data_IF_325088276034
#
_entry.id   IF_325088276034
#
_cell.length_a   1.000
_cell.length_b   1.000
_cell.length_c   1.000
_cell.angle_alpha   90.00
_cell.angle_beta   90.00
_cell.angle_gamma   90.00
#
_symmetry.space_group_name_H-M   'P 1'
#
loop_
_entity.id
_entity.type
_entity.pdbx_description
1 polymer ?
#
# COMPACT_ATOMS: atom_id res chain seq x y z
N UNK A 1 -41.03 4.82 12.41
CA UNK A 1 -39.98 5.08 12.12
C UNK A 1 -38.86 5.73 12.52
N UNK A 2 -37.98 5.80 12.53
CA UNK A 2 -36.97 6.92 13.20
C UNK A 2 -37.18 7.78 12.24
N UNK A 3 -37.99 9.26 12.39
CA UNK A 3 -37.60 10.36 11.69
C UNK A 3 -36.25 10.73 11.57
N UNK A 4 -35.08 10.40 10.60
CA UNK A 4 -34.43 11.22 10.16
C UNK A 4 -34.66 12.91 9.95
N UNK A 5 -34.80 14.17 10.46
CA UNK A 5 -35.05 15.22 9.38
C UNK A 5 -33.64 15.61 9.68
N UNK A 6 -32.55 15.53 8.87
CA UNK A 6 -31.80 15.41 8.68
C UNK A 6 -30.70 13.90 8.23
N UNK A 7 -30.81 13.87 6.81
CA UNK A 7 -30.21 12.77 6.28
C UNK A 7 -29.04 13.39 5.75
N UNK A 8 -27.79 12.62 5.46
CA UNK A 8 -26.64 13.05 5.26
C UNK A 8 -26.75 13.35 3.64
N UNK A 9 -27.33 12.73 2.85
CA UNK A 9 -28.19 13.14 1.22
C UNK A 9 -29.02 12.07 0.50
N UNK A 10 -28.92 12.17 -0.25
CA UNK A 10 -30.27 11.75 -1.05
C UNK A 10 -30.06 10.40 -1.42
N UNK A 11 -31.02 9.19 -1.22
CA UNK A 11 -31.16 8.02 -1.51
C UNK A 11 -32.00 7.37 -2.16
N UNK A 12 -31.55 6.53 -3.23
CA UNK A 12 -32.91 5.68 -4.05
C UNK A 12 -33.89 5.46 -3.09
N UNK A 13 -34.95 5.61 -4.08
CA UNK A 13 -36.47 5.22 -3.12
C UNK A 13 -36.51 3.93 -3.03
N UNK A 14 -35.71 2.79 -3.33
CA UNK A 14 -35.95 1.66 -2.84
C UNK A 14 -34.64 1.14 -1.62
N UNK A 15 -33.66 2.40 -1.27
CA UNK A 15 -32.78 2.26 -0.09
C UNK A 15 -33.42 2.74 1.33
N UNK A 16 -33.53 2.00 2.58
CA UNK A 16 -33.81 2.99 3.42
C UNK A 16 -32.64 3.49 4.18
N UNK A 17 -32.56 4.42 5.17
CA UNK A 17 -31.90 4.71 6.35
C UNK A 17 -32.25 4.25 7.53
N UNK A 18 -31.44 3.69 8.08
CA UNK A 18 -31.15 2.84 8.95
C UNK A 18 -29.60 3.47 10.21
N UNK A 19 -29.56 2.90 11.04
CA UNK A 19 -28.42 3.06 11.90
C UNK A 19 -27.65 1.57 12.17
N UNK A 20 -26.11 1.90 12.47
CA UNK A 20 -24.77 0.49 12.61
C UNK A 20 -25.84 -0.43 13.22
N UNK A 21 -25.65 0.51 14.59
CA UNK A 21 -26.77 -0.64 15.67
C UNK A 21 -27.97 -1.35 14.99
N UNK A 22 -29.12 -0.95 14.54
CA UNK A 22 -30.31 -1.60 13.77
C UNK A 22 -29.58 -2.94 12.82
N UNK A 23 -28.82 -2.96 12.07
CA UNK A 23 -28.07 -3.90 11.60
C UNK A 23 -26.97 -4.70 12.03
N UNK A 24 -26.43 -4.71 13.22
CA UNK A 24 -25.03 -5.45 14.02
C UNK A 24 -25.81 -6.38 15.26
N UNK A 25 -25.55 -7.65 14.72
CA UNK A 25 -25.88 -8.04 16.58
C UNK A 25 -24.82 -8.32 17.39
N UNK A 26 -23.71 -7.65 16.53
CA UNK A 26 -22.61 -7.34 17.34
C UNK A 26 -21.49 -6.05 17.09
N UNK A 27 -21.68 -4.84 17.99
CA UNK A 27 -20.43 -4.22 18.19
C UNK A 27 -19.93 -3.66 19.22
N UNK A 28 -18.64 -4.02 19.47
CA UNK A 28 -17.85 -4.04 20.47
C UNK A 28 -16.27 -4.60 20.63
N UNK A 29 -15.79 -3.31 21.88
CA UNK A 29 -14.70 -3.66 21.31
C UNK A 29 -14.05 -4.84 21.65
N UNK A 30 -12.40 -4.99 21.09
CA UNK A 30 -12.31 -6.73 22.06
C UNK A 30 -11.46 -6.35 23.54
N UNK A 31 -10.83 -7.34 24.25
CA UNK A 31 -10.39 -7.22 25.59
C UNK A 31 -8.47 -7.64 25.28
N UNK A 32 -7.72 -7.05 26.54
CA UNK A 32 -6.62 -7.93 26.15
C UNK A 32 -6.44 -8.65 27.47
N UNK A 33 -6.01 -10.01 27.16
CA UNK A 33 -5.58 -11.48 27.96
C UNK A 33 -4.99 -10.64 29.04
N UNK A 34 -5.27 -11.08 30.41
CA UNK A 34 -5.14 -10.85 31.55
C UNK A 34 -3.73 -11.20 31.75
N UNK A 35 -2.82 -10.08 32.40
CA UNK A 35 -1.12 -10.65 32.49
C UNK A 35 -0.29 -10.99 31.42
N UNK A 36 -0.88 -10.48 30.23
CA UNK A 36 0.05 -10.67 29.00
C UNK A 36 0.13 -12.01 28.18
N UNK A 37 -1.19 -13.01 28.68
CA UNK A 37 -0.90 -14.34 28.60
C UNK A 37 -1.34 -15.22 27.10
N UNK A 38 -0.53 -14.94 26.42
CA UNK A 38 -0.25 -15.36 25.05
C UNK A 38 0.79 -16.80 24.86
N UNK A 39 0.06 -17.00 24.13
CA UNK A 39 0.98 -18.24 23.53
C UNK A 39 2.02 -18.51 22.24
N UNK A 40 2.72 -19.53 21.91
CA UNK A 40 3.44 -19.51 20.93
C UNK A 40 2.79 -19.61 19.83
N UNK A 41 1.59 -20.48 19.52
CA UNK A 41 0.35 -21.12 18.67
C UNK A 41 -0.94 -21.15 19.43
N UNK A 42 -1.68 -21.08 18.58
CA UNK A 42 -3.41 -21.35 19.43
C UNK A 42 -4.23 -20.56 18.44
N UNK A 43 -4.91 -19.95 19.31
CA UNK A 43 -6.06 -19.00 18.83
C UNK A 43 -5.81 -17.73 18.41
N UNK A 44 -5.78 -17.01 17.14
CA UNK A 44 -5.37 -15.89 16.52
C UNK A 44 -5.74 -14.28 17.18
N UNK A 45 -5.05 -13.82 18.19
CA UNK A 45 -5.61 -12.75 18.98
C UNK A 45 -4.99 -11.48 17.95
N UNK A 46 -5.47 -10.60 16.96
CA UNK A 46 -5.31 -9.55 16.54
C UNK A 46 -5.54 -8.35 17.10
N UNK A 47 -4.70 -7.41 16.95
CA UNK A 47 -4.02 -5.98 17.14
C UNK A 47 -4.55 -5.08 16.33
N UNK A 48 -4.56 -4.01 16.73
CA UNK A 48 -4.61 -3.17 15.87
C UNK A 48 -3.64 -2.72 14.31
N UNK A 49 -2.88 -3.25 15.14
CA UNK A 49 -1.31 -3.25 13.76
C UNK A 49 -1.47 -4.44 12.65
N UNK A 50 -2.28 -5.19 13.02
CA UNK A 50 -3.03 -6.68 11.81
C UNK A 50 -3.80 -6.56 11.12
N UNK A 51 -4.79 -5.60 11.62
CA UNK A 51 -6.00 -4.50 10.50
C UNK A 51 -5.78 -3.60 9.92
N UNK A 52 -5.76 -3.47 8.42
CA UNK A 52 -5.14 -2.82 7.26
C UNK A 52 -6.71 -2.75 6.42
N UNK A 53 -6.55 -1.77 5.36
CA UNK A 53 -7.57 -1.62 4.85
C UNK A 53 -8.29 -2.51 3.78
N UNK A 54 -7.34 -3.48 3.19
CA UNK A 54 -7.77 -4.89 2.43
C UNK A 54 -7.57 -6.14 3.37
N UNK A 55 -7.20 -6.14 3.90
CA UNK A 55 -7.17 -7.57 5.21
C UNK A 55 -6.72 -7.46 6.27
N UNK A 56 -6.59 -8.90 6.76
CA UNK A 56 -5.88 -9.16 8.00
C UNK A 56 -4.39 -9.58 7.76
N UNK A 57 -3.73 -9.24 8.66
CA UNK A 57 -1.79 -8.91 8.78
C UNK A 57 -1.60 -10.43 9.38
N UNK A 58 -0.89 -11.34 9.22
CA UNK A 58 -0.72 -12.15 10.53
C UNK A 58 0.92 -12.35 10.70
N UNK A 59 1.46 -11.25 10.25
CA UNK A 59 2.99 -11.16 10.63
C UNK A 59 3.07 -10.32 12.10
N UNK A 60 3.60 -10.53 12.70
CA UNK A 60 3.49 -10.81 14.20
C UNK A 60 2.58 -10.28 15.23
N UNK A 61 1.46 -11.59 14.86
CA UNK A 61 0.60 -12.07 15.13
C UNK A 61 0.40 -12.63 16.73
N UNK A 62 -0.61 -12.32 17.65
CA UNK A 62 -0.24 -13.17 18.52
C UNK A 62 -1.29 -13.81 18.68
N UNK A 63 -0.86 -14.92 19.46
CA UNK A 63 -2.31 -16.10 19.96
C UNK A 63 -2.23 -16.35 21.37
N UNK A 64 -3.63 -16.60 21.66
CA UNK A 64 -4.33 -16.85 23.11
C UNK A 64 -4.15 -18.77 23.01
N UNK A 65 -4.18 -19.24 24.02
CA UNK A 65 -4.99 -20.79 24.56
C UNK A 65 -6.25 -20.78 24.34
N UNK A 66 -6.85 -22.03 24.28
CA UNK A 66 -8.07 -22.41 23.38
C UNK A 66 -8.64 -22.02 25.30
N UNK A 67 -7.86 -22.08 26.15
CA UNK A 67 -8.53 -21.81 27.55
C UNK A 67 -8.83 -20.28 28.05
N UNK A 68 -7.75 -19.30 27.62
CA UNK A 68 -7.71 -17.94 27.41
C UNK A 68 -8.77 -17.80 26.52
N UNK A 69 -9.27 -18.25 25.20
CA UNK A 69 -9.82 -18.13 24.92
C UNK A 69 -11.84 -18.01 25.18
N UNK A 70 -11.87 -19.10 25.93
CA UNK A 70 -13.29 -19.37 26.06
C UNK A 70 -13.35 -18.57 27.58
N UNK A 71 -12.45 -17.63 27.95
CA UNK A 71 -12.65 -16.70 29.04
C UNK A 71 -12.86 -15.67 28.20
N UNK A 72 -12.85 -15.89 27.05
CA UNK A 72 -12.43 -14.30 26.32
C UNK A 72 -13.77 -14.32 24.87
N UNK A 73 -14.67 -15.35 25.13
CA UNK A 73 -15.68 -15.57 24.50
C UNK A 73 -16.68 -14.78 24.41
N UNK A 74 -16.61 -13.37 24.81
CA UNK A 74 -17.48 -12.29 24.78
C UNK A 74 -16.86 -11.54 23.72
N UNK A 75 -15.87 -11.46 23.34
CA UNK A 75 -14.42 -11.18 22.50
C UNK A 75 -14.06 -11.54 20.84
N UNK A 76 -15.16 -12.59 21.13
CA UNK A 76 -14.67 -13.62 19.84
C UNK A 76 -14.89 -13.48 18.44
N UNK A 77 -13.82 -13.34 17.55
CA UNK A 77 -14.51 -12.64 15.82
C UNK A 77 -14.79 -14.29 15.78
N UNK A 78 -15.60 -13.45 14.55
CA UNK A 78 -16.05 -14.94 13.67
C UNK A 78 -15.76 -14.35 12.07
N UNK A 79 -16.01 -15.11 11.44
CA UNK A 79 -16.04 -15.30 9.83
C UNK A 79 -17.10 -14.20 9.52
N UNK A 80 -16.33 -13.24 8.36
CA UNK A 80 -17.34 -11.77 8.45
C UNK A 80 -18.02 -10.86 8.92
N UNK A 81 -17.39 -11.25 10.07
CA UNK A 81 -16.91 -9.86 11.01
C UNK A 81 -16.26 -9.25 10.15
N UNK A 82 -16.78 -7.55 10.57
CA UNK A 82 -15.68 -6.10 10.74
C UNK A 82 -15.37 -6.19 11.38
N UNK A 83 -13.65 -5.79 11.25
CA UNK A 83 -12.94 -5.10 12.71
C UNK A 83 -12.08 -4.34 12.15
N UNK A 84 -12.37 -2.98 13.04
CA UNK A 84 -12.50 -1.77 12.96
C UNK A 84 -11.37 -1.15 14.29
N UNK A 85 -10.47 -0.37 13.99
CA UNK A 85 -9.57 0.07 14.79
C UNK A 85 -10.04 1.57 14.96
N UNK A 86 -10.39 1.46 16.47
CA UNK A 86 -10.78 2.13 17.05
C UNK A 86 -10.08 3.51 17.81
N UNK A 87 -8.93 3.63 18.21
CA UNK A 87 -7.68 3.90 18.68
C UNK A 87 -6.32 3.99 18.20
N UNK A 88 -5.86 4.84 18.47
CA UNK A 88 -3.80 5.19 17.98
C UNK A 88 -3.86 5.25 16.62
N UNK A 89 -2.92 5.35 15.98
CA UNK A 89 -2.43 6.16 14.82
C UNK A 89 -3.14 4.87 13.38
N UNK A 90 -3.77 4.33 13.67
CA UNK A 90 -4.60 3.44 12.73
C UNK A 90 -6.03 3.28 13.06
N UNK A 91 -6.16 4.15 13.71
CA UNK A 91 -7.96 4.66 13.94
C UNK A 91 -8.24 4.56 12.31
N UNK A 92 -9.51 4.27 12.39
CA UNK A 92 -9.95 4.00 10.95
C UNK A 92 -9.64 2.95 10.16
N UNK A 93 -8.86 2.25 10.26
CA UNK A 93 -8.57 1.08 9.44
C UNK A 93 -9.87 -0.08 9.64
N UNK A 94 -10.10 -0.33 8.30
CA UNK A 94 -11.34 -1.76 8.93
C UNK A 94 -10.78 -2.85 7.70
N UNK A 95 -11.38 -4.06 8.26
CA UNK A 95 -10.55 -5.29 7.20
C UNK A 95 -11.77 -6.01 7.50
N UNK A 96 -12.77 -6.72 6.67
CA UNK A 96 -13.73 -8.34 6.30
C UNK A 96 -13.11 -9.36 7.00
N UNK A 97 -13.20 -9.76 7.98
CA UNK A 97 -12.73 -11.26 8.26
C UNK A 97 -13.28 -12.82 7.07
N UNK A 98 -12.12 -12.68 6.46
CA UNK A 98 -12.17 -14.17 5.49
C UNK A 98 -13.30 -14.98 5.87
N UNK A 99 -14.63 -15.02 5.23
CA UNK A 99 -15.48 -16.12 5.31
C UNK A 99 -15.12 -18.01 5.72
N UNK A 100 -13.89 -18.31 5.70
CA UNK A 100 -13.36 -19.60 5.81
C UNK A 100 -12.73 -19.13 7.63
N UNK A 101 -12.76 -18.15 7.65
CA UNK A 101 -12.17 -17.94 9.09
C UNK A 101 -12.68 -18.99 10.40
N UNK A 102 -11.92 -19.72 11.21
CA UNK A 102 -12.59 -20.70 12.43
C UNK A 102 -12.82 -19.61 13.29
N UNK A 103 -12.25 -18.82 13.90
CA UNK A 103 -12.36 -18.28 15.19
C UNK A 103 -11.04 -17.33 15.32
N UNK A 104 -11.38 -16.06 16.61
CA UNK A 104 -9.61 -15.33 16.90
C UNK A 104 -10.52 -14.64 18.11
N UNK A 105 -9.84 -13.54 18.60
CA UNK A 105 -10.25 -12.53 19.15
C UNK A 105 -9.38 -11.02 19.03
N UNK A 106 -9.97 -10.17 19.40
CA UNK A 106 -9.12 -8.77 19.41
C UNK A 106 -8.75 -8.02 20.64
N UNK A 107 -8.11 -7.15 20.13
CA UNK A 107 -7.26 -6.64 21.59
C UNK A 107 -8.63 -5.41 21.90
N UNK A 108 -8.14 -4.93 23.03
CA UNK A 108 -9.31 -3.46 23.11
C UNK A 108 -9.33 -2.12 22.15
N UNK A 109 -8.05 -2.38 21.46
CA UNK A 109 -8.06 -1.15 20.66
C UNK A 109 -9.11 -1.18 18.61
N UNK A 110 -9.32 -2.52 19.12
CA UNK A 110 -10.37 -3.29 17.60
C UNK A 110 -11.48 -3.46 18.29
N UNK A 111 -12.36 -2.58 17.61
CA UNK A 111 -13.91 -2.68 17.63
C UNK A 111 -14.19 -3.94 16.61
N UNK A 112 -15.54 -4.88 16.93
CA UNK A 112 -15.51 -6.10 16.06
C UNK A 112 -17.64 -5.39 15.92
N UNK A 113 -17.83 -5.72 14.78
CA UNK A 113 -18.87 -5.38 13.51
C UNK A 113 -19.45 -6.25 12.68
N UNK A 114 -20.19 -7.26 13.69
CA UNK A 114 -20.93 -8.46 12.99
C UNK A 114 -22.59 -8.12 12.89
N UNK A 115 -22.76 -7.93 11.28
CA UNK A 115 -23.64 -7.42 10.28
C UNK A 115 -24.48 -8.72 10.62
N UNK A 116 -25.89 -8.41 10.35
CA UNK A 116 -26.81 -9.66 9.60
C UNK A 116 -27.89 -9.10 8.79
N UNK A 117 -27.88 -9.58 7.70
CA UNK A 117 -28.59 -9.32 6.36
C UNK A 117 -28.07 -8.10 5.78
N UNK A 118 -27.02 -8.06 6.20
CA UNK A 118 -25.92 -7.12 4.98
C UNK A 118 -24.82 -7.55 4.31
N UNK A 119 -24.52 -7.49 3.32
CA UNK A 119 -23.46 -8.02 2.26
C UNK A 119 -21.93 -7.40 3.61
N UNK A 120 -20.88 -7.93 3.94
CA UNK A 120 -20.00 -7.43 4.46
C UNK A 120 -18.92 -6.53 4.04
N UNK A 121 -19.01 -6.91 2.96
CA UNK A 121 -17.78 -5.95 1.68
C UNK A 121 -18.36 -5.33 1.44
N UNK A 122 -20.02 -4.69 1.51
CA UNK A 122 -20.55 -3.44 1.30
C UNK A 122 -20.76 -2.49 2.78
N UNK A 123 -20.60 -3.11 3.17
CA UNK A 123 -20.64 -2.45 4.62
C UNK A 123 -19.21 -1.78 4.98
N UNK A 124 -18.04 -2.70 4.65
CA UNK A 124 -16.87 -2.62 4.61
C UNK A 124 -16.66 -1.32 3.57
N UNK A 125 -17.33 -1.61 2.62
CA UNK A 125 -16.88 0.03 1.82
C UNK A 125 -17.73 0.93 2.03
N UNK A 126 -18.36 1.09 3.13
CA UNK A 126 -19.76 2.31 3.63
C UNK A 126 -18.26 2.74 4.78
N UNK A 127 -17.57 1.73 5.62
CA UNK A 127 -16.36 2.16 6.43
C UNK A 127 -15.36 3.03 6.35
N UNK A 128 -15.06 2.40 4.81
CA UNK A 128 -13.68 3.19 4.24
C UNK A 128 -14.18 4.21 3.36
N UNK A 129 -15.95 4.88 3.24
CA UNK A 129 -15.82 5.76 2.53
C UNK A 129 -15.75 7.37 3.62
N UNK A 130 -15.19 8.21 2.46
CA UNK A 130 -15.31 9.70 3.00
C UNK A 130 -16.68 10.00 3.86
N UNK A 131 -17.83 10.06 3.69
CA UNK A 131 -19.11 9.69 4.63
C UNK A 131 -18.69 9.23 5.71
N UNK A 132 -18.01 7.94 6.35
CA UNK A 132 -17.93 7.65 7.39
C UNK A 132 -16.68 8.28 8.15
N UNK A 133 -15.59 8.32 7.49
CA UNK A 133 -15.14 9.48 7.81
C UNK A 133 -15.28 11.03 8.81
N UNK A 134 -15.73 11.71 7.55
CA UNK A 134 -16.50 12.78 7.79
C UNK A 134 -17.39 12.55 9.49
N UNK A 135 -18.44 11.73 9.19
CA UNK A 135 -19.41 11.55 10.37
C UNK A 135 -18.67 10.89 11.52
N UNK A 136 -18.15 10.39 11.52
CA UNK A 136 -17.21 10.04 12.88
C UNK A 136 -16.45 11.01 13.27
N UNK A 137 -15.71 12.11 12.55
CA UNK A 137 -14.80 13.23 13.07
C UNK A 137 -13.52 12.60 13.00
N UNK A 138 -13.33 11.30 12.55
CA UNK A 138 -11.50 10.69 12.55
C UNK A 138 -10.80 11.87 11.99
N UNK A 139 -10.11 12.73 12.83
CA UNK A 139 -8.95 13.30 12.69
C UNK A 139 -7.59 12.64 12.98
N UNK A 140 -6.93 12.38 12.08
CA UNK A 140 -5.04 11.97 12.54
C UNK A 140 -4.55 11.89 13.71
N UNK A 141 -5.19 12.75 14.45
CA UNK A 141 -4.90 13.28 15.77
C UNK A 141 -4.25 12.10 17.26
N UNK A 142 -4.60 10.95 16.78
CA UNK A 142 -4.27 9.58 17.16
C UNK A 142 -3.97 9.04 18.81
N UNK A 143 -4.71 10.25 19.35
CA UNK A 143 -5.30 10.04 21.05
C UNK A 143 -6.41 9.82 21.38
N UNK A 144 -7.94 10.36 20.00
CA UNK A 144 -9.27 10.20 20.53
C UNK A 144 -9.48 9.04 19.92
N UNK A 145 -10.45 7.86 20.57
CA UNK A 145 -10.95 6.75 20.59
C UNK A 145 -12.04 7.52 19.99
N UNK A 146 -12.41 6.14 18.69
CA UNK A 146 -14.32 6.30 18.21
C UNK A 146 -14.94 5.60 19.45
N UNK A 147 -15.67 6.36 19.78
CA UNK A 147 -17.00 6.25 21.05
C UNK A 147 -18.13 5.44 20.45
N UNK A 148 -18.06 4.02 21.23
CA UNK A 148 -19.11 3.37 21.10
C UNK A 148 -20.22 3.47 20.32
N UNK A 149 -20.67 4.59 21.45
CA UNK A 149 -22.46 4.96 20.64
C UNK A 149 -22.16 5.90 19.67
N UNK A 150 -21.45 6.70 19.08
CA UNK A 150 -20.98 7.34 18.13
C UNK A 150 -21.18 6.24 16.78
N UNK A 151 -20.93 5.48 16.95
CA UNK A 151 -20.41 4.44 16.14
C UNK A 151 -22.17 3.63 16.13
N UNK A 152 -22.49 3.32 17.22
CA UNK A 152 -23.89 2.50 17.05
C UNK A 152 -25.06 3.65 16.04
N UNK A 153 -25.01 4.69 16.65
CA UNK A 153 -25.36 5.82 16.41
C UNK A 153 -25.64 5.89 14.90
N UNK A 154 -24.46 5.87 14.08
CA UNK A 154 -24.26 6.48 12.65
C UNK A 154 -25.26 5.95 11.41
N UNK A 155 -26.03 7.19 10.92
CA UNK A 155 -27.03 6.45 9.74
C UNK A 155 -26.23 5.65 8.66
N UNK A 156 -27.03 4.90 8.22
CA UNK A 156 -26.13 3.71 7.48
C UNK A 156 -27.26 3.46 6.29
N UNK A 157 -26.61 3.72 5.13
CA UNK A 157 -28.19 3.98 3.93
C UNK A 157 -27.81 2.70 3.26
N UNK A 158 -28.94 1.62 3.61
CA UNK A 158 -29.06 0.22 3.35
C UNK A 158 -29.91 -0.04 2.02
N UNK A 159 -29.22 -0.69 1.01
CA UNK A 159 -29.78 -1.28 -0.33
C UNK A 159 -30.79 -2.65 0.14
N UNK A 160 -31.60 -2.90 -1.13
CA UNK A 160 -31.95 -4.07 -0.97
C UNK A 160 -30.67 -4.89 -0.58
N UNK A 161 -30.76 -6.47 -0.40
CA UNK A 161 -29.61 -7.17 -0.53
C UNK A 161 -28.97 -7.69 -1.90
N UNK A 162 -29.81 -7.72 -3.23
CA UNK A 162 -29.53 -7.65 -3.98
C UNK A 162 -28.78 -6.36 -5.02
N UNK A 163 -29.11 -5.59 -4.44
CA UNK A 163 -28.21 -4.53 -4.75
C UNK A 163 -26.47 -4.17 -3.91
N UNK A 164 -26.91 -4.07 -2.84
CA UNK A 164 -25.24 -4.47 -2.43
C UNK A 164 -24.70 -5.42 -2.77
N UNK A 165 -24.73 -6.42 -3.33
CA UNK A 165 -24.39 -7.33 -4.16
C UNK A 165 -23.68 -6.97 -5.21
N UNK A 166 -24.69 -6.20 -6.23
CA UNK A 166 -23.94 -5.80 -7.59
C UNK A 166 -23.13 -4.41 -7.02
N UNK A 167 -23.34 -3.81 -5.89
CA UNK A 167 -22.87 -2.64 -5.88
C UNK A 167 -21.36 -3.32 -5.38
N UNK A 168 -21.14 -4.11 -4.99
CA UNK A 168 -19.47 -5.30 -4.04
C UNK A 168 -18.83 -5.65 -5.65
N UNK A 169 -19.71 -6.19 -6.51
CA UNK A 169 -19.37 -6.96 -7.82
C UNK A 169 -18.36 -5.69 -8.52
N UNK A 170 -19.08 -4.32 -8.57
CA UNK A 170 -18.42 -3.49 -9.70
C UNK A 170 -17.53 -2.57 -9.12
N UNK A 171 -17.59 -2.70 -7.56
CA UNK A 171 -16.51 -1.89 -6.58
C UNK A 171 -15.03 -2.66 -6.90
N UNK A 172 -15.44 -4.02 -7.04
CA UNK A 172 -14.53 -4.98 -6.95
C UNK A 172 -13.87 -4.86 -8.19
N UNK A 173 -14.26 -4.90 -9.63
CA UNK A 173 -14.44 -5.16 -11.06
C UNK A 173 -13.00 -3.46 -11.45
N UNK A 174 -14.16 -2.38 -10.54
CA UNK A 174 -13.25 -1.33 -10.38
C UNK A 174 -11.86 -0.80 -10.31
N UNK A 175 -11.97 -1.85 -9.04
CA UNK A 175 -10.08 -1.82 -8.58
C UNK A 175 -9.74 -2.57 -8.94
N UNK A 176 -10.36 -4.06 -9.36
CA UNK A 176 -8.90 -4.91 -10.53
C UNK A 176 -8.62 -4.33 -11.47
N UNK A 177 -9.26 -3.18 -12.40
CA UNK A 177 -9.22 -2.08 -13.36
C UNK A 177 -7.43 -1.12 -13.00
N UNK A 178 -8.05 -0.54 -11.65
CA UNK A 178 -6.94 -0.14 -11.01
C UNK A 178 -5.62 -0.84 -10.79
N UNK A 179 -5.67 -1.23 -9.96
CA UNK A 179 -4.49 -1.97 -9.80
C UNK A 179 -3.61 -2.77 -11.48
N UNK A 180 -4.85 -3.39 -12.57
CA UNK A 180 -3.87 -3.52 -14.08
C UNK A 180 -3.46 -2.24 -14.32
N UNK A 181 -3.70 -1.02 -14.08
CA UNK A 181 -3.37 0.34 -14.68
C UNK A 181 -2.17 0.34 -13.83
N UNK A 182 -2.12 0.31 -12.43
CA UNK A 182 -0.45 0.37 -11.81
C UNK A 182 0.46 0.08 -12.08
N UNK A 183 -0.01 -1.79 -12.28
CA UNK A 183 1.01 -2.87 -12.80
C UNK A 183 1.58 -2.60 -13.92
N UNK A 184 0.48 -2.04 -15.04
CA UNK A 184 1.27 -1.52 -16.40
C UNK A 184 1.94 -0.54 -16.44
N UNK A 185 2.19 0.63 -15.35
CA UNK A 185 2.89 1.74 -14.71
C UNK A 185 4.31 1.19 -14.88
N UNK A 186 4.17 0.63 -13.55
CA UNK A 186 5.46 0.05 -12.63
C UNK A 186 6.15 -0.93 -14.00
N UNK A 187 5.63 -1.56 -14.93
CA UNK A 187 6.48 -2.29 -15.85
C UNK A 187 6.58 -1.31 -17.31
N UNK A 188 5.77 -0.10 -17.39
CA UNK A 188 6.44 0.82 -18.83
C UNK A 188 7.78 1.50 -17.86
N UNK A 189 7.78 1.86 -16.86
CA UNK A 189 9.01 2.55 -15.84
C UNK A 189 10.10 1.41 -16.39
N UNK A 190 10.38 0.49 -16.07
CA UNK A 190 10.99 -0.72 -16.28
C UNK A 190 11.51 -1.33 -17.83
N UNK A 191 10.41 -0.92 -18.90
CA UNK A 191 11.15 -0.91 -20.29
C UNK A 191 11.84 0.61 -20.52
N UNK A 192 11.12 1.59 -20.30
CA UNK A 192 11.83 3.10 -20.39
C UNK A 192 13.07 2.59 -19.58
N UNK A 193 13.72 2.22 -18.77
CA UNK A 193 14.75 1.75 -18.23
C UNK A 193 15.73 1.20 -18.68
N UNK A 194 14.93 -0.02 -18.70
CA UNK A 194 16.04 -0.98 -19.75
C UNK A 194 16.36 -0.41 -21.30
N UNK A 195 15.40 0.26 -22.53
CA UNK A 195 15.31 1.09 -23.74
C UNK A 195 16.53 2.14 -23.63
N UNK A 196 16.54 2.93 -22.12
CA UNK A 196 17.52 4.15 -21.99
C UNK A 196 19.33 3.14 -21.89
N UNK A 197 18.89 2.40 -21.15
CA UNK A 197 20.49 1.57 -21.02
C UNK A 197 21.02 1.06 -22.55
N UNK A 198 19.85 0.32 -23.37
CA UNK A 198 20.11 -0.12 -24.76
C UNK A 198 20.70 0.42 -25.37
N UNK A 199 19.81 2.06 -25.59
CA UNK A 199 20.26 3.00 -26.36
C UNK A 199 21.79 3.45 -26.21
N UNK A 200 22.24 3.81 -25.04
CA UNK A 200 23.48 4.10 -24.59
C UNK A 200 24.49 3.25 -24.61
N UNK A 201 24.30 1.82 -24.23
CA UNK A 201 25.09 0.66 -24.98
C UNK A 201 25.48 0.79 -26.37
N UNK A 202 23.92 1.03 -27.48
CA UNK A 202 24.29 1.07 -29.00
C UNK A 202 25.06 2.31 -29.33
N UNK A 203 25.32 3.35 -28.51
CA UNK A 203 25.69 4.46 -29.11
C UNK A 203 27.46 4.20 -28.59
N UNK A 204 27.94 3.35 -27.37
CA UNK A 204 29.32 3.69 -27.53
C UNK A 204 29.79 2.54 -27.71
N UNK A 205 29.39 1.32 -28.59
CA UNK A 205 29.94 0.45 -29.43
C UNK A 205 29.60 0.93 -31.01
N UNK A 206 29.40 2.47 -30.90
CA UNK A 206 29.53 2.92 -32.43
C UNK A 206 27.99 1.94 -33.14
N UNK A 207 27.01 1.76 -32.38
CA UNK A 207 26.07 0.78 -33.26
C UNK A 207 24.71 1.68 -33.25
N UNK A 208 24.81 2.83 -32.68
CA UNK A 208 23.50 3.89 -32.54
C UNK A 208 23.34 4.20 -34.11
N UNK A 209 24.41 5.07 -34.82
CA UNK A 209 24.36 5.64 -35.80
C UNK A 209 24.94 5.16 -36.96
N UNK A 210 24.76 4.77 -38.31
CA UNK A 210 25.19 4.58 -39.75
C UNK A 210 27.21 5.35 -39.19
N UNK A 211 28.17 4.77 -39.77
CA UNK A 211 29.11 5.09 -39.21
C UNK A 211 29.57 6.23 -40.78
N UNK A 212 30.11 7.33 -41.14
CA UNK A 212 30.17 8.08 -42.50
C UNK A 212 31.31 7.61 -42.89
N UNK A 213 31.95 6.95 -44.06
CA UNK A 213 33.17 6.86 -44.65
C UNK A 213 34.31 8.35 -44.77
N UNK A 214 33.15 9.28 -44.66
CA UNK A 214 33.65 10.54 -44.89
C UNK A 214 34.37 11.17 -43.43
N UNK A 215 34.08 10.97 -42.05
CA UNK A 215 34.63 11.59 -41.47
C UNK A 215 35.85 10.86 -40.82
N UNK A 216 36.81 12.08 -40.18
CA UNK A 216 37.98 11.73 -39.89
C UNK A 216 38.33 10.70 -38.63
N UNK A 217 39.47 9.96 -39.07
CA UNK A 217 39.27 8.81 -38.01
C UNK A 217 39.86 9.73 -36.58
N UNK A 218 39.48 8.83 -35.43
CA UNK A 218 39.61 9.33 -34.28
C UNK A 218 41.46 9.24 -33.68
N UNK A 219 41.85 8.50 -34.59
CA UNK A 219 43.23 8.37 -34.53
C UNK A 219 43.98 9.50 -34.92
N UNK A 220 43.52 9.96 -36.32
CA UNK A 220 44.20 11.30 -37.04
C UNK A 220 44.02 12.76 -35.99
N UNK A 221 43.14 12.82 -35.33
CA UNK A 221 42.79 13.92 -34.40
C UNK A 221 43.67 13.76 -32.95
N UNK A 222 43.63 12.47 -32.37
CA UNK A 222 44.28 12.12 -31.21
C UNK A 222 45.85 12.81 -31.49
N UNK A 223 46.59 12.08 -33.23
CA UNK A 223 47.84 12.18 -33.38
C UNK A 223 48.42 13.83 -33.67
N UNK A 224 46.94 14.64 -33.65
CA UNK A 224 47.31 16.40 -33.44
C UNK A 224 47.60 16.90 -32.63
N UNK A 225 46.59 15.98 -31.02
CA UNK A 225 46.89 16.63 -30.02
C UNK A 225 48.36 15.42 -29.81
N UNK A 226 48.83 14.95 -29.73
CA UNK A 226 49.97 14.14 -29.22
C UNK A 226 50.72 13.12 -30.27
N UNK A 227 51.81 14.18 -31.44
CA UNK A 227 52.38 12.82 -32.57
C UNK A 227 52.44 11.64 -31.87
N UNK A 228 52.97 11.68 -30.55
CA UNK A 228 53.59 9.97 -30.53
C UNK A 228 52.64 9.28 -29.70
N UNK A 229 51.28 9.36 -30.02
CA UNK A 229 50.14 9.01 -29.79
C UNK A 229 50.15 7.29 -30.24
N UNK A 230 49.52 6.29 -29.00
CA UNK A 230 49.67 4.84 -29.64
C UNK A 230 48.17 4.25 -29.02
N UNK A 231 47.30 3.79 -30.00
CA UNK A 231 45.65 3.28 -29.00
C UNK A 231 46.13 2.33 -28.06
N UNK A 232 45.12 2.27 -27.23
CA UNK A 232 45.16 1.01 -26.14
C UNK A 232 44.63 -0.19 -26.98
N UNK A 233 45.32 -0.99 -26.23
CA UNK A 233 45.02 -2.70 -26.65
C UNK A 233 43.36 -2.60 -26.28
N UNK A 234 42.69 -3.40 -27.20
CA UNK A 234 41.15 -3.62 -26.88
C UNK A 234 40.55 -4.95 -26.42
N UNK A 235 41.65 -5.35 -26.00
CA UNK A 235 41.46 -6.52 -25.52
C UNK A 235 40.55 -7.58 -24.78
N UNK A 236 39.82 -5.88 -23.93
CA UNK A 236 38.68 -6.38 -23.44
C UNK A 236 37.40 -5.84 -23.64
N UNK A 237 37.51 -5.17 -24.51
CA UNK A 237 36.11 -4.15 -25.35
C UNK A 237 35.67 -5.44 -26.70
N UNK A 238 33.95 -5.34 -26.88
CA UNK A 238 33.61 -5.14 -28.04
C UNK A 238 34.31 -4.81 -29.19
N UNK A 239 34.61 -5.47 -30.43
CA UNK A 239 34.76 -4.61 -31.76
C UNK A 239 34.41 -3.23 -31.67
N UNK A 240 35.18 -2.42 -31.69
CA UNK A 240 34.94 -0.99 -31.92
C UNK A 240 34.64 -0.50 -33.42
N UNK A 241 34.20 0.41 -34.03
CA UNK A 241 34.41 0.93 -35.56
C UNK A 241 35.85 0.85 -35.86
N UNK A 242 36.14 1.05 -37.03
CA UNK A 242 37.25 1.24 -37.73
C UNK A 242 37.80 2.66 -37.54
N UNK A 243 36.68 3.31 -37.59
CA UNK A 243 37.32 4.88 -37.34
C UNK A 243 37.23 5.59 -35.65
N UNK A 244 37.10 4.69 -34.80
CA UNK A 244 37.17 5.07 -33.36
C UNK A 244 38.15 4.48 -32.70
N UNK A 245 38.90 5.00 -31.68
CA UNK A 245 40.15 4.75 -31.09
C UNK A 245 39.94 4.71 -29.71
N UNK A 246 39.98 3.64 -28.77
CA UNK A 246 40.19 3.67 -27.53
C UNK A 246 41.27 4.56 -26.54
N UNK A 247 41.21 5.50 -26.12
CA UNK A 247 42.57 5.86 -25.06
C UNK A 247 42.00 5.94 -23.80
N UNK A 248 42.81 6.38 -22.82
CA UNK A 248 42.73 6.06 -21.41
C UNK A 248 42.16 7.50 -20.87
N UNK A 249 41.17 7.74 -20.28
CA UNK A 249 40.65 8.87 -19.64
C UNK A 249 41.64 9.89 -19.30
N UNK A 250 42.40 9.38 -18.68
CA UNK A 250 43.59 10.84 -18.27
C UNK A 250 44.34 11.33 -19.47
N UNK A 251 44.40 11.06 -20.54
CA UNK A 251 44.52 11.84 -21.74
C UNK A 251 43.42 12.64 -22.50
N UNK A 252 42.30 12.28 -22.11
CA UNK A 252 40.84 13.04 -22.80
C UNK A 252 40.62 14.32 -21.30
N UNK A 253 40.46 14.13 -19.92
CA UNK A 253 40.32 15.19 -18.98
C UNK A 253 41.69 15.12 -17.90
N UNK A 254 41.74 16.13 -17.30
CA UNK A 254 42.19 16.58 -15.81
C UNK A 254 41.05 15.66 -14.69
N UNK A 255 41.72 14.70 -13.85
CA UNK A 255 40.77 14.06 -12.70
C UNK A 255 41.50 14.46 -11.46
N UNK A 256 40.37 15.97 -11.14
CA UNK A 256 40.63 15.91 -9.63
C UNK A 256 40.11 15.61 -8.72
N UNK A 257 40.41 15.33 -7.84
CA UNK A 257 39.62 14.72 -6.61
C UNK A 257 38.78 16.28 -5.80
N UNK A 258 37.64 15.72 -6.10
CA UNK A 258 37.01 16.92 -5.28
C UNK A 258 37.35 17.19 -4.34
N UNK A 259 36.94 18.43 -3.58
CA UNK A 259 37.80 18.96 -2.24
C UNK A 259 36.44 18.30 -1.37
N UNK A 260 36.52 17.57 -0.19
CA UNK A 260 35.41 17.32 0.79
C UNK A 260 35.47 18.62 1.20
N UNK A 261 34.28 19.10 1.27
CA UNK A 261 34.11 20.38 2.24
C UNK A 261 34.34 20.08 3.52
N UNK A 262 34.56 20.04 4.55
CA UNK A 262 34.19 19.93 5.53
C UNK A 262 34.03 21.08 6.53
N UNK A 263 32.38 20.72 6.11
CA UNK A 263 31.21 21.44 7.45
C UNK A 263 31.88 21.31 8.71
N UNK A 264 32.26 22.24 9.13
CA UNK A 264 32.35 22.94 10.29
C UNK A 264 32.64 24.44 10.62
N UNK A 265 31.23 24.83 10.46
CA UNK A 265 31.10 26.29 10.79
C UNK A 265 30.80 25.99 12.13
N UNK A 266 32.20 26.71 12.96
CA UNK A 266 32.15 27.06 14.40
C UNK A 266 31.35 28.53 14.41
N UNK A 267 29.93 28.68 14.83
CA UNK A 267 29.30 29.93 15.15
C UNK A 267 29.61 30.40 16.50
N UNK A 268 29.78 31.49 16.48
CA UNK A 268 30.76 32.66 17.74
C UNK A 268 29.36 32.76 18.61
#
# INVERSE_FOLDING_TARGET
MPHYENVPFEIPNSWVWTTIEEICSKIGSGSTPRGSNYSANGIPFFRSQNVYNDRLVYDDIKYISEEVHQKMKGTEVLANDLLLNITGGSLGRCAVVPADFNCGNVSQHVCIMRSVLVEPEYFHALVLSSYFAKSMKITGSGREGLPKYSLEQMAFPLPPLSEQQRIVMEIEKLFALIDQIEHSKVNLQTIIKQTKSKILDLAIHGKLVPQDPNDEPAIELLKRINPDFTPCDNGHYAQLPDSWSAVPMQMLCYLTDGEKQNGRENKP
#
